data_IF_958681396537
#
_entry.id   IF_958681396537
#
_cell.length_a   1.000
_cell.length_b   1.000
_cell.length_c   1.000
_cell.angle_alpha   90.00
_cell.angle_beta   90.00
_cell.angle_gamma   90.00
#
_symmetry.space_group_name_H-M   'P 1'
#
loop_
_entity.id
_entity.type
_entity.pdbx_description
1 polymer ?
#
# COMPACT_ATOMS: atom_id res chain seq x y z
N UNK A 1 30.72 -22.33 7.02
CA UNK A 1 30.72 -21.19 7.23
C UNK A 1 29.54 -20.84 6.51
N UNK A 2 28.28 -20.40 7.59
CA UNK A 2 26.88 -19.82 7.50
C UNK A 2 27.27 -18.71 6.25
N UNK A 3 26.74 -18.73 5.18
CA UNK A 3 25.96 -18.00 4.85
C UNK A 3 24.68 -16.97 5.36
N UNK A 4 25.46 -16.04 5.93
CA UNK A 4 24.18 -15.14 6.71
C UNK A 4 23.32 -14.99 6.14
N UNK A 5 21.97 -15.13 5.80
CA UNK A 5 20.57 -15.20 5.51
C UNK A 5 20.32 -13.59 5.61
N UNK A 6 20.62 -12.95 4.37
CA UNK A 6 19.99 -11.38 4.42
C UNK A 6 19.15 -11.55 4.49
N UNK A 7 18.55 -11.05 5.72
CA UNK A 7 16.99 -10.42 6.33
C UNK A 7 16.69 -8.77 5.35
N UNK A 8 15.32 -8.41 5.04
CA UNK A 8 14.71 -7.31 4.51
C UNK A 8 13.39 -7.27 4.66
N UNK A 9 12.90 -6.10 4.45
CA UNK A 9 11.55 -6.35 4.78
C UNK A 9 10.86 -5.39 3.10
N UNK A 10 9.81 -6.15 2.90
CA UNK A 10 8.30 -6.35 1.57
C UNK A 10 7.82 -5.47 2.39
N UNK A 11 7.29 -3.97 1.80
CA UNK A 11 6.18 -3.37 2.81
C UNK A 11 4.92 -3.07 1.67
N UNK A 12 4.25 -3.55 1.43
CA UNK A 12 2.69 -3.55 0.99
C UNK A 12 1.76 -2.11 1.06
N UNK A 13 2.11 -1.28 -0.04
CA UNK A 13 0.91 0.14 0.77
C UNK A 13 -0.05 0.27 -0.35
N UNK A 14 -1.18 0.50 -0.07
CA UNK A 14 -2.38 0.69 -0.92
C UNK A 14 -3.40 0.91 -0.01
N UNK A 15 -4.81 1.16 -1.16
CA UNK A 15 -6.21 1.96 -0.69
C UNK A 15 -6.55 0.57 0.14
N UNK A 16 -7.15 0.94 1.54
CA UNK A 16 -8.36 -0.63 1.90
C UNK A 16 -8.82 -1.24 0.85
N UNK A 17 -8.98 -2.85 0.68
CA UNK A 17 -9.36 -3.90 -0.41
C UNK A 17 -8.64 -3.96 -1.51
N UNK A 18 -7.40 -3.19 -2.04
CA UNK A 18 -6.61 -3.40 -2.94
C UNK A 18 -6.02 -4.84 -2.82
N UNK A 19 -6.11 -5.80 -1.87
CA UNK A 19 -5.63 -6.84 -2.28
C UNK A 19 -4.10 -7.08 -1.54
N UNK A 20 -3.43 -6.25 -0.54
CA UNK A 20 -2.44 -6.05 -0.18
C UNK A 20 -2.33 -7.57 0.69
N UNK A 21 -3.30 -7.80 1.66
CA UNK A 21 -3.52 -9.01 2.83
C UNK A 21 -2.94 -10.65 1.82
N UNK A 22 -3.76 -10.27 0.60
CA UNK A 22 -4.08 -11.66 -0.44
C UNK A 22 -2.10 -11.92 -1.07
N UNK A 23 -1.92 -10.79 -1.28
CA UNK A 23 -0.38 -10.72 -1.98
C UNK A 23 0.45 -10.98 -1.08
N UNK A 24 0.19 -10.27 0.68
CA UNK A 24 1.44 -10.35 1.30
C UNK A 24 1.26 -11.90 1.74
N UNK A 25 0.05 -12.71 2.18
CA UNK A 25 -0.02 -14.23 2.53
C UNK A 25 1.05 -14.80 1.41
N UNK A 26 0.11 -14.73 -0.34
CA UNK A 26 0.79 -15.11 -1.06
C UNK A 26 2.38 -15.32 -0.99
N UNK A 27 2.90 -14.08 -0.80
CA UNK A 27 4.46 -13.68 -0.46
C UNK A 27 5.16 -14.39 0.36
N UNK A 28 4.29 -14.99 1.85
CA UNK A 28 4.81 -15.14 2.68
C UNK A 28 5.18 -16.43 2.45
N UNK A 29 4.00 -17.26 2.01
CA UNK A 29 3.65 -18.68 1.71
C UNK A 29 4.82 -19.39 0.78
N UNK A 30 5.32 -18.48 0.09
CA UNK A 30 6.44 -19.09 -1.17
C UNK A 30 7.45 -18.94 -0.72
N UNK A 31 8.05 -18.05 0.24
CA UNK A 31 9.30 -17.58 0.69
C UNK A 31 9.48 -18.24 1.64
N UNK A 32 8.45 -18.92 2.46
CA UNK A 32 8.70 -19.37 3.81
C UNK A 32 8.77 -21.19 2.89
N UNK A 33 8.04 -21.51 1.97
CA UNK A 33 8.29 -22.80 0.74
C UNK A 33 9.97 -22.79 0.40
N UNK A 34 10.04 -21.87 0.42
CA UNK A 34 11.74 -21.70 -0.46
C UNK A 34 12.84 -21.62 0.72
N UNK A 35 12.46 -22.29 2.19
CA UNK A 35 13.41 -22.03 2.99
C UNK A 35 13.60 -20.90 3.71
N UNK A 36 12.95 -19.58 3.61
CA UNK A 36 13.07 -18.52 4.26
C UNK A 36 12.40 -18.37 5.45
N UNK A 37 13.51 -17.69 6.77
CA UNK A 37 12.37 -17.37 7.91
C UNK A 37 11.84 -16.05 7.25
N UNK A 38 10.01 -15.88 7.51
CA UNK A 38 9.94 -15.26 7.31
C UNK A 38 8.46 -14.66 7.88
N UNK A 39 7.99 -13.30 8.35
CA UNK A 39 7.21 -12.75 9.31
C UNK A 39 6.24 -12.19 8.79
N UNK A 40 4.83 -12.24 9.02
CA UNK A 40 3.67 -11.80 8.07
C UNK A 40 3.00 -10.97 9.05
N UNK A 41 3.36 -9.64 8.44
CA UNK A 41 2.38 -8.62 9.51
C UNK A 41 1.49 -7.75 8.75
N UNK A 42 0.34 -8.46 9.16
CA UNK A 42 -0.56 -7.56 8.47
C UNK A 42 -1.54 -6.81 9.49
N UNK A 43 -1.88 -5.53 9.02
CA UNK A 43 -3.30 -4.84 10.07
C UNK A 43 -4.02 -5.34 10.33
N UNK A 44 -4.59 -6.05 8.83
CA UNK A 44 -6.14 -6.48 9.11
C UNK A 44 -6.45 -7.80 9.15
N UNK A 45 -4.92 -8.95 9.63
CA UNK A 45 -4.87 -10.10 10.04
C UNK A 45 -4.08 -10.05 11.58
N UNK A 46 -2.80 -10.69 12.04
CA UNK A 46 -2.34 -10.98 13.30
C UNK A 46 -1.79 -9.83 13.68
N UNK A 47 -1.38 -9.02 13.26
CA UNK A 47 -0.58 -7.59 13.17
C UNK A 47 -1.39 -6.26 13.86
N UNK A 48 -3.15 -6.73 14.05
CA UNK A 48 -4.02 -5.60 14.07
C UNK A 48 -3.76 -5.64 15.49
N UNK A 49 -3.25 -6.35 16.52
CA UNK A 49 -3.10 -6.74 18.25
C UNK A 49 -2.33 -5.05 18.25
N UNK A 50 -1.13 -4.98 17.08
CA UNK A 50 -0.23 -3.83 17.61
C UNK A 50 -0.72 -2.49 16.91
N UNK A 51 -2.00 -2.48 16.73
CA UNK A 51 -2.50 -1.35 16.07
C UNK A 51 -4.01 -0.98 17.18
N UNK A 52 -3.77 -1.51 18.03
CA UNK A 52 -5.24 -1.28 19.17
C UNK A 52 -4.78 0.29 19.97
N UNK A 53 -5.70 0.52 19.50
CA UNK A 53 -5.81 1.67 20.79
C UNK A 53 -5.36 3.21 19.49
N UNK A 54 -5.22 2.87 18.04
CA UNK A 54 -4.90 4.00 17.65
C UNK A 54 -6.43 4.35 16.80
N UNK A 55 -6.71 5.44 16.27
CA UNK A 55 -7.88 6.57 15.77
C UNK A 55 -7.15 6.04 14.62
N UNK A 56 -7.83 7.38 13.35
CA UNK A 56 -8.04 7.19 12.04
C UNK A 56 -7.14 8.28 12.00
N UNK A 57 -6.67 9.19 12.40
CA UNK A 57 -6.59 10.21 11.87
C UNK A 57 -4.59 10.22 11.43
N UNK A 58 -4.10 11.43 10.64
CA UNK A 58 -2.77 11.47 10.43
C UNK A 58 -2.00 10.71 10.84
N UNK A 59 -2.22 11.43 12.42
CA UNK A 59 -0.88 11.06 13.17
C UNK A 59 -1.10 9.21 14.00
N UNK A 60 -2.10 9.02 14.11
CA UNK A 60 -2.43 7.50 14.05
C UNK A 60 -1.65 6.95 13.14
N UNK A 61 -2.06 7.03 11.54
CA UNK A 61 -1.34 6.03 10.80
C UNK A 61 -0.02 6.11 10.63
N UNK A 62 0.32 7.64 11.15
CA UNK A 62 2.09 7.27 11.11
C UNK A 62 2.19 6.77 12.67
N UNK A 63 1.56 6.46 13.39
CA UNK A 63 2.28 5.90 14.77
C UNK A 63 1.63 4.12 14.38
N UNK A 64 1.27 3.80 13.31
CA UNK A 64 0.70 2.59 13.35
C UNK A 64 2.13 2.06 11.95
N UNK A 65 2.49 2.96 11.02
CA UNK A 65 3.92 2.76 10.07
C UNK A 65 4.86 2.58 11.24
N UNK A 66 4.79 2.99 12.09
CA UNK A 66 5.97 2.98 13.42
C UNK A 66 6.06 1.80 14.00
N UNK A 67 4.90 1.47 14.82
CA UNK A 67 4.66 -0.18 15.21
C UNK A 67 5.31 -1.01 14.75
N UNK A 68 4.62 -0.85 13.14
CA UNK A 68 4.51 -2.18 12.31
C UNK A 68 6.30 -2.08 12.05
N UNK A 69 6.56 -1.01 11.51
CA UNK A 69 8.02 -0.67 11.27
C UNK A 69 8.77 -1.56 12.77
N UNK A 70 8.58 -1.33 13.34
CA UNK A 70 9.43 -1.57 14.45
C UNK A 70 10.06 -3.05 14.65
N UNK A 71 8.63 -3.76 14.67
CA UNK A 71 9.30 -5.21 14.02
C UNK A 71 9.49 -5.24 13.18
N UNK A 72 8.82 -5.27 12.13
CA UNK A 72 9.48 -5.58 10.69
C UNK A 72 11.10 -5.43 10.66
N UNK A 73 12.04 -4.20 11.25
CA UNK A 73 12.66 -4.13 10.88
C UNK A 73 13.34 -4.93 12.25
N UNK A 74 12.84 -5.65 13.25
CA UNK A 74 13.34 -6.20 14.03
C UNK A 74 13.50 -7.61 13.45
N UNK A 75 12.76 -7.96 12.83
CA UNK A 75 13.11 -9.47 12.01
C UNK A 75 13.84 -9.22 10.85
N UNK A 76 14.33 -8.11 9.99
CA UNK A 76 14.93 -8.38 8.99
C UNK A 76 16.13 -7.70 10.02
N UNK A 77 16.44 -7.01 10.85
CA UNK A 77 18.00 -7.46 11.59
C UNK A 77 18.72 -8.90 12.05
N UNK A 78 17.22 -9.63 12.56
CA UNK A 78 17.49 -11.09 12.78
C UNK A 78 17.71 -12.14 11.32
N UNK A 79 17.84 -11.81 10.23
CA UNK A 79 18.12 -12.08 9.60
C UNK A 79 17.12 -13.11 8.51
N UNK A 80 15.38 -12.60 9.11
CA UNK A 80 13.88 -12.84 8.62
C UNK A 80 13.63 -11.74 7.45
N UNK A 81 12.68 -12.22 6.70
CA UNK A 81 11.53 -11.45 5.92
C UNK A 81 10.60 -10.94 6.53
N UNK A 82 10.52 -10.00 6.53
CA UNK A 82 9.21 -9.18 7.10
C UNK A 82 7.96 -8.86 5.69
N UNK A 83 6.80 -9.69 5.42
CA UNK A 83 6.48 -8.89 4.47
C UNK A 83 5.37 -8.37 5.62
N UNK A 84 4.89 -7.10 5.36
CA UNK A 84 4.27 -5.99 5.67
C UNK A 84 2.94 -5.91 4.43
N UNK A 85 1.52 -5.82 4.94
CA UNK A 85 0.70 -5.32 4.55
C UNK A 85 0.23 -4.25 5.14
N UNK A 86 -0.22 -3.00 4.61
CA UNK A 86 -0.46 -1.51 5.43
C UNK A 86 -0.86 -0.58 4.33
N UNK A 87 -2.07 0.03 5.22
CA UNK A 87 -2.61 0.95 4.20
C UNK A 87 -1.81 2.40 4.19
N UNK A 88 -0.97 2.59 5.58
CA UNK A 88 0.09 3.67 5.40
C UNK A 88 -0.17 4.59 4.28
N UNK A 89 -1.19 5.60 4.48
CA UNK A 89 -1.82 6.85 3.88
C UNK A 89 -0.60 7.61 3.56
N UNK A 90 0.29 8.22 4.22
CA UNK A 90 0.50 9.25 4.18
C UNK A 90 2.12 8.68 3.54
N UNK A 91 2.97 9.67 2.63
CA UNK A 91 4.21 9.40 2.22
C UNK A 91 5.42 9.72 3.52
N UNK A 92 5.00 10.99 3.46
CA UNK A 92 6.31 10.99 5.08
C UNK A 92 6.78 9.81 6.17
N UNK A 93 5.50 9.30 6.32
CA UNK A 93 6.02 8.29 7.48
C UNK A 93 6.32 6.85 6.64
N UNK A 94 6.12 6.43 5.82
CA UNK A 94 6.66 5.53 4.53
C UNK A 94 8.46 5.92 4.17
N UNK A 95 8.36 7.11 3.77
CA UNK A 95 9.74 7.43 3.69
C UNK A 95 10.47 7.32 4.94
N UNK A 96 10.33 7.88 5.99
CA UNK A 96 10.80 7.84 6.93
C UNK A 96 11.12 6.86 7.59
N UNK A 97 10.30 5.27 7.88
CA UNK A 97 10.87 3.86 7.30
C UNK A 97 11.38 3.27 6.74
N UNK A 98 11.39 3.60 5.67
CA UNK A 98 12.52 3.28 4.29
C UNK A 98 13.88 3.57 4.62
N UNK A 99 13.60 4.61 5.20
CA UNK A 99 15.40 5.18 5.47
C UNK A 99 16.02 4.51 6.76
N UNK A 100 14.91 4.49 7.71
CA UNK A 100 15.46 3.17 8.62
C UNK A 100 15.86 1.83 8.64
N UNK A 101 15.24 1.53 7.80
CA UNK A 101 15.06 -0.25 7.33
C UNK A 101 16.26 -0.93 6.25
N UNK A 102 16.60 0.19 5.20
CA UNK A 102 17.78 0.21 4.79
C UNK A 102 17.25 -0.89 3.78
N UNK A 103 17.35 -1.95 4.17
CA UNK A 103 16.97 -2.97 2.94
C UNK A 103 15.30 -3.44 2.77
N UNK A 104 14.44 -2.52 2.34
CA UNK A 104 13.18 -2.34 1.71
C UNK A 104 13.01 -1.97 0.48
N UNK A 105 11.59 -2.90 0.29
CA UNK A 105 11.30 -3.05 -1.01
C UNK A 105 9.69 -2.41 -0.78
N UNK A 106 9.43 -1.01 -1.20
CA UNK A 106 7.74 -0.86 -1.29
C UNK A 106 7.32 -1.22 -2.76
N UNK A 107 6.13 -1.87 -2.19
CA UNK A 107 5.47 -2.77 -3.32
C UNK A 107 3.99 -1.26 -2.87
N UNK A 108 3.59 -0.60 -4.13
CA UNK A 108 2.55 0.05 -4.69
C UNK A 108 1.16 -1.33 -4.81
N UNK A 109 0.82 -1.38 -4.18
CA UNK A 109 -1.01 -2.48 -4.45
C UNK A 109 -2.10 -1.16 -4.70
N UNK A 110 -1.80 -0.84 -6.58
CA UNK A 110 -2.59 0.22 -6.95
C UNK A 110 -4.42 -1.01 -7.35
N UNK A 111 -5.02 -0.52 -7.62
CA UNK A 111 -6.13 -1.00 -7.13
C UNK A 111 -7.72 -0.05 -8.07
N UNK A 112 -7.64 0.11 -9.22
CA UNK A 112 -9.24 1.11 -8.67
C UNK A 112 -10.34 1.85 -8.49
N UNK A 113 -10.71 2.52 -8.25
CA UNK A 113 -12.03 3.10 -6.97
C UNK A 113 -12.88 2.63 -7.51
N UNK A 114 -13.59 2.20 -8.52
CA UNK A 114 -14.66 1.30 -8.85
C UNK A 114 -14.64 0.10 -8.41
N UNK A 115 -13.24 -1.20 -8.53
CA UNK A 115 -12.78 -2.24 -8.43
C UNK A 115 -13.08 -2.18 -6.75
N UNK A 116 -12.47 -0.95 -6.14
CA UNK A 116 -12.62 -1.27 -4.43
C UNK A 116 -13.71 -1.20 -3.98
N UNK A 117 -14.64 -0.46 -4.68
CA UNK A 117 -16.05 -0.09 -4.18
C UNK A 117 -16.87 -1.31 -4.42
N UNK A 118 -16.46 -2.05 -5.57
CA UNK A 118 -17.07 -3.08 -5.75
C UNK A 118 -16.54 -4.54 -4.77
N UNK A 119 -15.82 -4.53 -4.22
CA UNK A 119 -15.15 -5.89 -3.54
C UNK A 119 -15.83 -5.65 -1.90
N UNK A 120 -16.17 -4.35 -1.10
CA UNK A 120 -16.29 -3.77 -0.17
C UNK A 120 -17.26 -4.40 0.72
N UNK A 121 -16.65 -5.48 1.55
CA UNK A 121 -17.51 -6.22 1.95
C UNK A 121 -17.74 -5.76 3.53
N UNK A 122 -17.34 -4.81 3.89
CA UNK A 122 -17.42 -4.29 5.08
C UNK A 122 -18.06 -2.50 4.58
N UNK A 123 -17.95 -2.55 3.66
CA UNK A 123 -19.64 -1.21 3.27
C UNK A 123 -18.50 0.38 3.80
N UNK A 124 -16.99 0.35 3.67
CA UNK A 124 -16.15 0.96 4.27
C UNK A 124 -16.44 2.50 3.39
N UNK A 125 -16.50 2.30 2.10
CA UNK A 125 -16.29 2.64 0.86
C UNK A 125 -17.98 3.92 1.01
N UNK A 126 -18.98 2.40 0.90
CA UNK A 126 -20.24 3.20 0.83
C UNK A 126 -20.68 4.15 2.19
N UNK A 127 -20.13 3.42 2.93
CA UNK A 127 -20.39 4.32 4.42
C UNK A 127 -20.01 5.88 4.56
N UNK A 128 -18.45 5.39 3.76
CA UNK A 128 -18.20 6.86 3.87
C UNK A 128 -18.40 7.99 3.03
N UNK A 129 -19.12 7.33 1.45
CA UNK A 129 -19.44 8.18 0.61
C UNK A 129 -21.26 8.86 1.36
N UNK A 130 -21.79 8.16 1.81
CA UNK A 130 -22.95 8.72 2.64
C UNK A 130 -22.37 9.34 3.63
N UNK A 131 -21.57 9.76 4.24
CA UNK A 131 -20.93 10.55 5.66
C UNK A 131 -20.83 10.25 6.71
N UNK A 132 -21.37 8.48 6.97
CA UNK A 132 -21.50 7.98 8.34
C UNK A 132 -20.17 7.12 8.73
N UNK A 133 -19.22 6.99 7.81
CA UNK A 133 -17.79 7.15 8.14
C UNK A 133 -16.54 8.17 7.89
N UNK A 134 -15.59 8.76 8.15
CA UNK A 134 -15.11 9.85 8.47
C UNK A 134 -13.42 9.25 8.69
N UNK A 135 -12.66 9.88 7.77
CA UNK A 135 -11.32 9.69 7.82
C UNK A 135 -10.94 8.30 7.27
N UNK A 136 -11.56 8.29 6.11
CA UNK A 136 -10.94 7.60 4.47
C UNK A 136 -10.56 7.92 3.44
N UNK A 137 -8.63 6.96 3.88
CA UNK A 137 -8.22 7.63 3.16
C UNK A 137 -8.50 7.20 1.25
N UNK A 138 -8.51 8.36 0.30
CA UNK A 138 -9.32 8.31 -0.97
C UNK A 138 -10.63 8.72 -0.79
N UNK A 139 -10.95 9.17 0.01
CA UNK A 139 -12.35 9.44 0.08
C UNK A 139 -12.54 11.36 0.28
N UNK A 140 -12.36 10.92 2.15
CA UNK A 140 -12.58 12.64 2.53
C UNK A 140 -11.32 12.63 3.14
N UNK A 141 -10.11 11.58 3.15
CA UNK A 141 -9.03 12.12 3.37
C UNK A 141 -7.83 11.96 2.76
N UNK A 142 -6.86 12.34 2.11
CA UNK A 142 -5.75 11.79 0.71
C UNK A 142 -5.39 10.69 1.63
N UNK A 143 -5.57 9.82 -0.07
CA UNK A 143 -4.23 8.69 0.20
C UNK A 143 -3.23 9.07 -0.51
N UNK A 144 -2.10 9.03 -0.35
CA UNK A 144 -0.93 9.43 -1.35
C UNK A 144 0.08 8.66 -1.56
N UNK A 145 -0.05 8.30 -3.13
CA UNK A 145 0.71 7.13 -3.84
C UNK A 145 2.06 7.34 -3.73
N UNK A 146 3.16 6.46 -3.59
CA UNK A 146 4.20 6.27 -3.62
C UNK A 146 4.86 7.19 -4.70
N UNK A 147 5.56 7.97 -5.13
CA UNK A 147 6.16 8.72 -6.20
C UNK A 147 7.48 7.87 -6.48
N UNK A 148 7.53 7.00 -6.02
CA UNK A 148 8.89 6.31 -6.31
C UNK A 148 9.30 4.91 -6.07
N UNK A 149 7.71 4.50 -5.85
CA UNK A 149 7.54 2.35 -5.39
C UNK A 149 8.54 1.91 -6.29
N UNK A 150 9.08 1.19 -5.25
CA UNK A 150 10.30 0.00 -6.25
C UNK A 150 9.14 -1.12 -7.35
N UNK A 151 8.34 -1.08 -7.04
CA UNK A 151 7.39 -1.84 -7.71
C UNK A 151 5.56 -1.62 -7.61
N UNK A 152 4.85 -1.48 -9.03
CA UNK A 152 3.64 -1.36 -8.53
C UNK A 152 2.76 -2.39 -9.03
N UNK A 153 1.82 -2.60 -8.45
CA UNK A 153 0.94 -3.71 -9.25
C UNK A 153 -0.11 -3.52 -9.18
N UNK A 154 -1.37 -3.47 -10.26
CA UNK A 154 -2.28 -3.48 -10.28
C UNK A 154 -3.14 -4.60 -10.69
N UNK A 155 -3.70 -4.47 -9.06
CA UNK A 155 -4.49 -5.75 -8.59
C UNK A 155 -5.57 -5.90 -9.31
N UNK A 156 -6.12 -5.41 -9.83
CA UNK A 156 -7.25 -5.26 -10.68
C UNK A 156 -7.40 -5.74 -12.11
N UNK A 157 -6.22 -5.86 -12.72
CA UNK A 157 -5.59 -6.26 -13.94
C UNK A 157 -4.93 -7.60 -14.15
N UNK A 158 -4.27 -7.75 -12.91
CA UNK A 158 -3.61 -9.19 -12.74
C UNK A 158 -3.60 -9.84 -11.89
N UNK A 159 -3.47 -11.19 -11.65
CA UNK A 159 -3.82 -12.06 -10.96
C UNK A 159 -2.44 -12.30 -9.61
N UNK A 160 -2.76 -12.91 -8.10
CA UNK A 160 -1.86 -12.76 -7.48
C UNK A 160 -0.69 -13.55 -7.29
N UNK A 161 -0.76 -14.61 -8.27
CA UNK A 161 0.56 -15.14 -8.43
C UNK A 161 1.14 -14.35 -9.78
N UNK A 162 0.59 -14.09 -10.84
CA UNK A 162 1.29 -12.83 -11.52
C UNK A 162 2.05 -12.02 -10.18
N UNK A 163 1.15 -11.50 -9.35
CA UNK A 163 1.84 -10.08 -9.12
C UNK A 163 2.61 -10.07 -8.18
N UNK A 164 2.63 -11.56 -7.25
CA UNK A 164 3.85 -12.51 -6.55
C UNK A 164 4.86 -12.46 -7.63
N UNK A 165 5.15 -13.22 -8.81
CA UNK A 165 6.16 -13.41 -9.64
C UNK A 165 6.81 -12.10 -10.12
N UNK A 166 6.05 -10.94 -9.76
CA UNK A 166 6.22 -9.42 -10.07
C UNK A 166 7.32 -9.00 -9.04
N UNK A 167 6.51 -9.20 -7.89
CA UNK A 167 7.31 -8.96 -6.49
C UNK A 167 8.36 -9.70 -6.49
N UNK A 168 8.65 -10.81 -6.82
CA UNK A 168 10.03 -11.74 -6.54
C UNK A 168 11.32 -11.14 -7.49
N UNK A 169 10.50 -11.12 -9.10
CA UNK A 169 11.52 -10.73 -9.85
C UNK A 169 12.14 -9.29 -9.22
N UNK A 170 11.38 -8.60 -8.71
CA UNK A 170 11.82 -6.98 -7.88
C UNK A 170 12.87 -7.42 -6.40
N UNK A 171 13.00 -8.01 -6.24
CA UNK A 171 13.41 -8.86 -5.54
C UNK A 171 14.76 -9.24 -5.96
N UNK A 172 14.72 -10.11 -6.63
CA UNK A 172 16.13 -10.48 -7.73
C UNK A 172 16.97 -8.95 -8.41
N UNK A 173 16.07 -8.20 -8.74
CA UNK A 173 16.66 -7.43 -9.27
C UNK A 173 17.28 -6.10 -8.53
N UNK A 174 16.76 -5.79 -7.19
CA UNK A 174 17.67 -5.53 -6.14
C UNK A 174 18.70 -6.13 -5.03
N UNK A 175 18.95 -7.42 -5.90
CA UNK A 175 19.97 -8.63 -5.17
C UNK A 175 19.70 -8.83 -3.72
N UNK A 176 18.66 -8.74 -3.46
CA UNK A 176 18.01 -9.54 -2.07
C UNK A 176 17.75 -10.96 -2.39
N UNK A 177 17.13 -11.56 -3.24
CA UNK A 177 17.13 -13.14 -3.75
C UNK A 177 17.93 -13.35 -5.08
N UNK A 178 18.61 -14.33 -4.68
CA UNK A 178 19.90 -14.42 -5.84
C UNK A 178 18.47 -15.81 -6.65
N UNK A 179 19.29 -15.88 -8.28
CA UNK A 179 18.39 -16.61 -9.48
C UNK A 179 18.09 -17.85 -8.95
N UNK A 180 19.10 -18.44 -8.39
CA UNK A 180 18.53 -19.89 -7.85
C UNK A 180 17.50 -19.72 -7.02
N UNK A 181 17.39 -19.29 -5.76
CA UNK A 181 16.34 -18.74 -5.12
C UNK A 181 14.82 -18.57 -5.51
N UNK A 182 14.96 -17.43 -6.43
CA UNK A 182 13.62 -17.35 -7.67
C UNK A 182 13.20 -18.24 -8.08
N UNK A 183 14.26 -19.25 -8.69
CA UNK A 183 13.92 -20.87 -8.95
C UNK A 183 12.72 -21.28 -8.19
N UNK A 184 13.38 -21.69 -6.71
CA UNK A 184 12.76 -22.34 -5.62
C UNK A 184 11.30 -21.68 -5.13
N UNK A 185 11.36 -20.21 -5.00
CA UNK A 185 9.99 -19.58 -5.05
C UNK A 185 9.09 -19.31 -5.85
N UNK A 186 9.59 -19.37 -7.28
CA UNK A 186 8.73 -19.67 -8.07
C UNK A 186 8.31 -20.80 -8.73
N UNK A 187 8.72 -21.75 -8.28
CA UNK A 187 8.32 -23.42 -8.81
C UNK A 187 8.77 -23.71 -10.29
N UNK A 188 10.33 -23.22 -10.23
CA UNK A 188 11.21 -23.26 -11.24
C UNK A 188 10.83 -22.00 -12.72
N UNK A 189 10.41 -21.43 -12.48
CA UNK A 189 10.54 -20.25 -13.45
C UNK A 189 12.40 -20.07 -13.52
N UNK A 190 12.31 -18.83 -14.41
CA UNK A 190 13.88 -18.42 -14.24
C UNK A 190 13.23 -16.78 -14.18
N UNK A 191 14.28 -15.96 -13.46
CA UNK A 191 14.14 -14.52 -13.69
C UNK A 191 14.48 -13.92 -14.85
N UNK A 192 13.67 -13.13 -15.28
CA UNK A 192 13.96 -11.74 -16.35
C UNK A 192 15.27 -11.07 -16.59
N UNK A 193 16.20 -11.55 -17.51
CA UNK A 193 17.38 -10.90 -17.65
C UNK A 193 17.27 -9.96 -18.72
N UNK A 194 17.22 -8.35 -17.86
CA UNK A 194 16.86 -6.98 -18.61
C UNK A 194 17.27 -5.75 -17.60
N UNK A 195 17.01 -4.84 -17.85
CA UNK A 195 17.43 -3.53 -17.03
C UNK A 195 15.68 -3.45 -15.71
N UNK A 196 16.36 -3.00 -14.81
CA UNK A 196 15.03 -3.53 -13.89
C UNK A 196 13.73 -2.14 -13.79
N UNK A 197 12.63 -2.98 -13.92
CA UNK A 197 11.55 -2.57 -14.25
C UNK A 197 11.39 -0.87 -13.61
N UNK A 198 11.98 -0.20 -14.40
CA UNK A 198 11.64 1.58 -14.12
C UNK A 198 10.20 1.85 -14.24
N UNK A 199 9.80 2.29 -12.72
CA UNK A 199 8.57 2.66 -12.79
C UNK A 199 8.15 2.95 -13.38
N UNK A 200 6.52 2.48 -14.26
CA UNK A 200 5.85 3.20 -15.32
C UNK A 200 5.36 4.37 -14.66
N UNK A 201 5.61 5.06 -15.13
CA UNK A 201 5.10 6.95 -14.99
C UNK A 201 3.76 6.54 -15.51
N UNK A 202 2.69 6.50 -14.47
CA UNK A 202 1.53 6.82 -14.17
C UNK A 202 0.60 7.91 -14.18
N UNK A 203 0.91 8.36 -15.53
CA UNK A 203 0.79 9.58 -16.24
C UNK A 203 -0.75 9.77 -17.11
N UNK A 204 -1.30 8.46 -17.37
CA UNK A 204 -2.26 8.37 -17.61
C UNK A 204 -3.42 8.36 -16.59
N UNK A 205 -3.26 7.30 -15.81
CA UNK A 205 -4.22 7.68 -14.60
C UNK A 205 -4.40 8.86 -13.53
N UNK A 206 -3.35 9.61 -13.19
CA UNK A 206 -3.19 10.87 -12.65
C UNK A 206 -4.06 11.89 -13.87
N UNK A 207 -3.96 12.21 -14.82
CA UNK A 207 -4.69 13.03 -15.48
C UNK A 207 -6.18 12.47 -15.24
N UNK A 208 -7.13 11.46 -15.02
CA UNK A 208 -7.86 10.67 -14.42
C UNK A 208 -8.96 11.29 -13.05
N UNK A 209 -7.74 11.23 -12.29
CA UNK A 209 -8.30 11.68 -10.79
C UNK A 209 -8.41 13.02 -10.32
N UNK A 210 -7.44 13.61 -11.05
CA UNK A 210 -7.59 15.38 -11.12
C UNK A 210 -8.52 15.70 -11.85
N UNK A 211 -9.41 15.39 -13.22
CA UNK A 211 -10.47 15.21 -13.45
C UNK A 211 -11.19 15.43 -12.94
N UNK A 212 -11.85 14.05 -11.96
CA UNK A 212 -12.60 13.68 -11.26
C UNK A 212 -13.06 15.09 -9.98
N UNK A 213 -11.74 14.81 -9.38
CA UNK A 213 -11.42 15.75 -7.95
C UNK A 213 -12.33 16.98 -8.56
N UNK A 214 -11.50 17.74 -9.83
CA UNK A 214 -12.37 18.78 -10.15
C UNK A 214 -13.41 19.11 -10.72
N UNK A 215 -14.20 17.68 -10.44
CA UNK A 215 -15.92 17.96 -10.99
C UNK A 215 -17.08 18.10 -9.57
N UNK A 216 -16.34 17.87 -8.50
CA UNK A 216 -17.04 17.24 -7.14
C UNK A 216 -17.09 18.38 -6.25
N UNK A 217 -16.63 19.72 -6.74
CA UNK A 217 -16.19 20.87 -6.00
C UNK A 217 -18.17 21.81 -5.54
N UNK A 218 -18.42 22.15 -4.15
CA UNK A 218 -20.33 22.04 -4.48
C UNK A 218 -20.27 23.66 -4.95
N UNK A 219 -21.14 23.93 -5.62
CA UNK A 219 -21.51 25.59 -6.15
C UNK A 219 -21.80 26.41 -5.31
N UNK A 220 -21.28 27.32 -4.99
CA UNK A 220 -21.36 28.08 -3.93
C UNK A 220 -22.95 28.97 -4.37
N UNK A 221 -23.85 28.74 -2.97
CA UNK A 221 -24.97 29.00 -3.49
C UNK A 221 -24.90 30.91 -3.01
N UNK A 222 -25.05 31.37 -3.88
CA UNK A 222 -25.30 32.54 -3.61
C UNK A 222 -26.42 33.48 -2.72
N UNK A 223 -26.12 34.02 -1.82
CA UNK A 223 -26.90 34.33 -0.80
C UNK A 223 -28.24 35.79 -1.50
N UNK A 224 -29.29 35.47 -1.28
CA UNK A 224 -30.08 36.31 -2.41
C UNK A 224 -30.41 37.77 -0.85
N UNK A 225 -29.63 38.60 -0.88
CA UNK A 225 -29.96 39.96 0.07
C UNK A 225 -31.66 40.67 -0.29
N UNK A 226 -32.49 40.61 0.76
CA UNK A 226 -33.37 41.23 0.73
C UNK A 226 -33.15 43.11 1.04
N UNK A 227 -33.98 43.39 0.07
CA UNK A 227 -33.66 45.18 0.47
C UNK A 227 -34.30 45.47 1.27
N UNK A 228 -34.51 46.29 2.10
CA UNK A 228 -35.66 46.73 2.58
C UNK A 228 -36.01 48.05 2.62
N UNK A 229 -36.81 48.28 1.84
CA UNK A 229 -37.08 50.03 1.37
C UNK A 229 -37.98 50.87 2.41
N UNK A 230 -36.90 51.93 2.32
CA UNK A 230 -37.59 52.73 2.87
C UNK A 230 -38.25 54.27 2.36
N UNK A 231 -39.50 53.97 2.87
CA UNK A 231 -40.86 54.57 2.87
C UNK A 231 -40.67 55.87 3.18
N UNK A 232 -40.63 57.20 1.92
CA UNK A 232 -40.35 59.02 2.52
C UNK A 232 -41.92 58.99 2.37
N UNK A 233 -42.81 59.94 2.71
CA UNK A 233 -43.26 60.58 2.83
C UNK A 233 -45.08 60.40 3.32
#
# INVERSE_FOLDING_TARGET
MDSQTTGFVIWLTGMNRAGKSTLAAHLAKRLAAAGRTVELLDEDGDAAVLLEGLGAGKDDHARAVARLGLVAKAVARAGGIAVCAALSPYRDAREALRKEARRFVEVFVDCSMEKLQQRDPQGIYRRALAGELKQVPGVDVPYEPPTHADLTVHTDEISVEEAGTRVFQALVDQRLVGPAEFGRITGGLRPRRGKPARATRGGARRKLVAKAAARQAPKKVAGRATKTAKRRR
#
